data_IF_933040923550
#
_entry.id   IF_933040923550
#
_cell.length_a   1.000
_cell.length_b   1.000
_cell.length_c   1.000
_cell.angle_alpha   90.00
_cell.angle_beta   90.00
_cell.angle_gamma   90.00
#
_symmetry.space_group_name_H-M   'P 1'
#
loop_
_entity.id
_entity.type
_entity.pdbx_description
1 polymer ?
#
# COMPACT_ATOMS: atom_id res chain seq x y z
N UNK A 1 -9.32 12.79 18.78
CA UNK A 1 -8.40 11.49 18.21
C UNK A 1 -8.53 11.07 16.92
N UNK A 2 -7.30 11.31 16.44
CA UNK A 2 -7.76 11.04 14.68
C UNK A 2 -7.44 9.15 14.58
N UNK A 3 -8.49 8.91 14.41
CA UNK A 3 -8.22 7.00 14.12
C UNK A 3 -7.50 6.86 12.96
N UNK A 4 -5.85 6.13 13.74
CA UNK A 4 -4.90 5.97 12.47
C UNK A 4 -5.81 4.60 11.80
N UNK A 5 -5.88 4.87 10.27
CA UNK A 5 -6.13 4.01 9.43
C UNK A 5 -4.80 3.13 8.89
N UNK A 6 -5.29 2.14 9.42
CA UNK A 6 -4.69 0.64 8.61
C UNK A 6 -4.43 0.70 7.28
N UNK A 7 -3.05 0.52 6.78
CA UNK A 7 -2.64 0.60 5.73
C UNK A 7 -3.36 -0.54 4.49
N UNK A 8 -3.62 -1.64 5.48
CA UNK A 8 -4.57 -2.27 4.30
C UNK A 8 -5.94 -1.64 3.88
N UNK A 9 -6.73 -0.91 4.91
CA UNK A 9 -7.46 -0.22 4.87
C UNK A 9 -7.62 0.76 3.96
N UNK A 10 -6.48 1.14 3.74
CA UNK A 10 -6.09 2.62 2.86
C UNK A 10 -5.77 1.70 1.42
N UNK A 11 -5.05 1.26 1.73
CA UNK A 11 -4.66 -0.13 0.07
C UNK A 11 -6.25 -0.84 -0.66
N UNK A 12 -6.95 -0.94 0.46
CA UNK A 12 -8.34 -1.71 -0.38
C UNK A 12 -8.85 -0.37 -0.80
N UNK A 13 -9.29 0.83 -0.06
CA UNK A 13 -10.01 1.83 -0.66
C UNK A 13 -9.35 1.94 -2.28
N UNK A 14 -7.92 2.14 -2.14
CA UNK A 14 -7.24 2.61 -3.27
C UNK A 14 -7.77 1.51 -4.34
N UNK A 15 -7.59 0.51 -3.83
CA UNK A 15 -8.13 -0.63 -5.14
C UNK A 15 -9.49 -0.36 -5.59
N UNK A 16 -10.50 -0.29 -4.80
CA UNK A 16 -11.81 -0.39 -4.77
C UNK A 16 -12.21 1.27 -5.91
N UNK A 17 -11.16 1.84 -5.41
CA UNK A 17 -11.09 3.48 -6.12
C UNK A 17 -10.73 3.08 -7.85
N UNK A 18 -9.56 2.42 -7.57
CA UNK A 18 -8.68 2.28 -9.22
C UNK A 18 -10.10 1.59 -9.96
N UNK A 19 -10.61 0.57 -9.32
CA UNK A 19 -11.56 -0.20 -10.15
C UNK A 19 -13.05 0.62 -10.68
N UNK A 20 -13.73 1.80 -10.08
CA UNK A 20 -14.65 2.17 -10.11
C UNK A 20 -14.11 3.40 -11.37
N UNK A 21 -12.78 4.26 -11.36
CA UNK A 21 -12.52 5.16 -12.62
C UNK A 21 -12.19 4.38 -13.87
N UNK A 22 -12.82 5.60 -14.34
CA UNK A 22 -12.71 5.30 -16.07
C UNK A 22 -11.06 5.71 -16.47
N UNK A 23 -10.78 5.01 -17.49
CA UNK A 23 -9.81 5.64 -18.32
C UNK A 23 -9.63 5.40 -19.48
N UNK A 24 -8.84 6.25 -20.50
CA UNK A 24 -8.58 6.11 -21.83
C UNK A 24 -9.20 4.38 -22.26
N UNK A 25 -9.61 4.68 -23.61
CA UNK A 25 -9.55 3.35 -24.52
C UNK A 25 -8.00 3.10 -24.77
N UNK A 26 -7.29 3.87 -24.61
CA UNK A 26 -5.45 3.74 -25.33
C UNK A 26 -4.83 3.82 -24.22
N UNK A 27 -5.08 3.53 -23.21
CA UNK A 27 -4.44 3.34 -22.09
C UNK A 27 -3.66 1.96 -21.88
N UNK A 28 -4.48 0.87 -22.54
CA UNK A 28 -3.80 -0.67 -22.87
C UNK A 28 -3.90 -0.75 -23.80
N UNK A 29 -2.52 -0.83 -24.89
CA UNK A 29 -2.19 -1.15 -25.92
C UNK A 29 -2.65 -2.83 -26.23
N UNK A 30 -3.16 -2.38 -27.42
CA UNK A 30 -3.23 -4.03 -27.75
C UNK A 30 -4.70 -4.54 -27.96
N UNK A 31 -5.25 -3.65 -26.19
CA UNK A 31 -6.66 -4.29 -25.62
C UNK A 31 -8.12 -3.81 -26.71
N UNK A 32 -8.51 -4.55 -27.28
CA UNK A 32 -9.42 -3.61 -28.37
C UNK A 32 -10.80 -4.07 -27.29
N UNK A 33 -10.72 -5.07 -26.93
CA UNK A 33 -12.30 -5.87 -25.94
C UNK A 33 -12.65 -4.81 -24.59
N UNK A 34 -13.91 -4.77 -24.26
CA UNK A 34 -14.09 -4.25 -23.06
C UNK A 34 -13.73 -5.26 -21.69
N UNK A 35 -13.50 -6.59 -22.10
CA UNK A 35 -13.20 -7.61 -21.17
C UNK A 35 -11.90 -7.48 -20.50
N UNK A 36 -11.05 -7.14 -22.06
CA UNK A 36 -9.12 -6.98 -21.76
C UNK A 36 -8.86 -5.93 -21.15
N UNK A 37 -10.02 -4.89 -21.31
CA UNK A 37 -9.48 -3.61 -20.26
C UNK A 37 -9.78 -3.57 -19.04
N UNK A 38 -10.93 -3.97 -18.84
CA UNK A 38 -11.21 -4.72 -17.56
C UNK A 38 -10.39 -5.51 -16.81
N UNK A 39 -9.79 -6.72 -17.26
CA UNK A 39 -8.71 -7.47 -16.39
C UNK A 39 -7.72 -6.52 -16.32
N UNK A 40 -7.28 -6.12 -17.37
CA UNK A 40 -5.83 -4.97 -17.22
C UNK A 40 -5.71 -3.85 -16.27
N UNK A 41 -7.23 -3.31 -16.26
CA UNK A 41 -7.23 -2.26 -14.98
C UNK A 41 -7.25 -2.64 -13.62
N UNK A 42 -7.47 -4.10 -13.67
CA UNK A 42 -8.00 -5.37 -12.10
C UNK A 42 -5.96 -4.98 -11.77
N UNK A 43 -5.62 -5.64 -12.77
CA UNK A 43 -3.87 -5.78 -12.75
C UNK A 43 -3.31 -4.40 -12.03
N UNK A 44 -3.68 -3.50 -12.72
CA UNK A 44 -3.36 -2.02 -12.89
C UNK A 44 -3.32 -1.47 -10.83
N UNK A 45 -4.83 -1.95 -10.86
CA UNK A 45 -4.72 -1.43 -9.55
C UNK A 45 -4.59 -1.83 -8.47
N UNK A 46 -3.84 -3.24 -8.52
CA UNK A 46 -3.40 -4.40 -7.94
C UNK A 46 -2.02 -4.06 -7.53
N UNK A 47 -1.40 -3.42 -8.97
CA UNK A 47 -0.06 -2.58 -9.09
C UNK A 47 0.04 -1.22 -8.11
N UNK A 48 -0.98 -0.36 -8.67
CA UNK A 48 -1.02 0.73 -8.04
C UNK A 48 -0.88 0.60 -6.04
N UNK A 49 -1.39 -0.44 -5.88
CA UNK A 49 -1.65 -0.68 -4.71
C UNK A 49 0.01 -1.19 -4.07
N UNK A 50 0.34 -1.98 -4.46
CA UNK A 50 1.57 -2.92 -4.17
C UNK A 50 2.78 -1.79 -4.40
N UNK A 51 3.02 -1.15 -5.29
CA UNK A 51 3.71 0.00 -5.47
C UNK A 51 3.50 1.31 -4.65
N UNK A 52 2.13 1.43 -3.92
CA UNK A 52 2.06 2.60 -3.03
C UNK A 52 2.42 2.03 -1.50
N UNK A 53 2.31 0.32 -1.12
CA UNK A 53 2.94 -0.15 0.02
C UNK A 53 4.54 0.04 -0.26
N UNK A 54 4.61 -0.13 -1.16
CA UNK A 54 6.19 -0.70 -1.26
C UNK A 54 7.62 0.57 -1.19
N UNK A 55 6.63 1.99 -1.62
CA UNK A 55 7.24 3.44 -1.35
C UNK A 55 7.09 3.80 -0.24
N UNK A 56 5.68 3.72 0.54
CA UNK A 56 5.48 4.05 1.47
C UNK A 56 6.70 3.82 2.79
N UNK A 57 6.57 2.04 2.46
CA UNK A 57 7.55 1.65 3.20
C UNK A 57 9.01 1.87 3.31
N UNK A 58 9.57 2.51 2.28
CA UNK A 58 10.72 2.78 1.86
C UNK A 58 11.23 4.03 2.28
N UNK A 59 10.12 4.96 1.87
CA UNK A 59 9.83 6.21 2.49
C UNK A 59 9.94 6.40 4.09
N UNK A 60 9.16 5.37 5.01
CA UNK A 60 9.32 5.56 6.18
C UNK A 60 10.34 4.78 6.94
N UNK A 61 11.42 4.00 6.39
CA UNK A 61 12.82 3.73 6.42
C UNK A 61 13.83 4.43 5.80
N UNK A 62 13.78 5.15 5.23
CA UNK A 62 14.48 6.09 4.68
C UNK A 62 14.40 7.48 5.46
N UNK A 63 13.38 7.79 5.77
CA UNK A 63 12.97 9.31 6.91
C UNK A 63 12.83 9.06 8.32
N UNK A 64 13.08 7.53 9.21
CA UNK A 64 12.71 7.05 10.22
C UNK A 64 11.64 7.87 10.84
N UNK A 65 10.71 7.29 10.09
CA UNK A 65 9.31 7.72 9.91
C UNK A 65 8.99 9.05 10.47
N UNK A 66 9.35 9.99 9.86
CA UNK A 66 9.72 11.68 10.13
C UNK A 66 8.55 11.77 8.68
N UNK A 67 7.30 12.38 9.01
CA UNK A 67 6.45 12.61 8.57
C UNK A 67 6.40 13.61 7.57
N UNK A 68 7.13 14.66 7.86
CA UNK A 68 6.97 16.05 7.15
C UNK A 68 8.02 15.85 6.16
N UNK A 69 8.98 15.06 6.23
CA UNK A 69 10.10 14.82 5.18
C UNK A 69 9.70 14.06 4.23
N UNK A 70 8.62 12.90 4.26
CA UNK A 70 8.06 11.99 3.76
C UNK A 70 7.34 12.90 2.88
N UNK A 71 6.01 13.47 2.89
CA UNK A 71 5.91 14.79 2.26
C UNK A 71 5.80 15.48 1.48
N UNK A 72 7.12 16.37 2.20
CA UNK A 72 8.06 17.02 1.18
C UNK A 72 8.39 16.38 -0.11
N UNK A 73 9.12 15.33 0.17
CA UNK A 73 9.62 14.47 -1.08
C UNK A 73 8.76 13.46 -2.24
N UNK A 74 7.48 13.37 -1.45
CA UNK A 74 6.60 12.17 -1.89
C UNK A 74 5.94 12.53 -3.22
N UNK A 75 5.66 14.02 -3.52
CA UNK A 75 5.62 14.53 -5.29
C UNK A 75 6.55 13.97 -6.11
N UNK A 76 7.52 14.32 -6.02
CA UNK A 76 8.68 13.90 -6.68
C UNK A 76 8.49 12.32 -6.97
N UNK A 77 8.70 11.67 -6.08
CA UNK A 77 8.50 10.22 -6.17
C UNK A 77 7.56 9.05 -7.04
N UNK A 78 6.28 10.24 -6.74
CA UNK A 78 4.77 9.99 -7.70
C UNK A 78 4.83 10.44 -8.96
N UNK A 79 5.47 11.53 -9.08
CA UNK A 79 5.89 11.67 -10.63
C UNK A 79 6.78 10.83 -11.25
N UNK A 80 7.61 10.41 -10.74
CA UNK A 80 8.55 9.39 -11.39
C UNK A 80 8.02 8.36 -11.61
N UNK A 81 7.30 7.81 -10.70
CA UNK A 81 6.62 6.48 -10.75
C UNK A 81 5.05 6.60 -11.86
N UNK A 82 4.84 7.77 -12.23
CA UNK A 82 3.81 8.04 -13.15
C UNK A 82 4.61 8.11 -14.76
N UNK A 83 5.97 8.28 -14.55
CA UNK A 83 6.70 8.43 -16.01
C UNK A 83 6.88 7.27 -15.93
N UNK A 84 7.40 6.07 -14.82
CA UNK A 84 7.57 4.43 -14.97
C UNK A 84 6.53 4.33 -16.31
N UNK A 85 5.10 4.01 -15.47
CA UNK A 85 4.11 3.84 -15.84
C UNK A 85 3.64 3.66 -17.67
N UNK A 86 4.14 4.88 -17.95
CA UNK A 86 4.59 5.68 -19.63
C UNK A 86 5.95 5.24 -20.00
N UNK A 87 6.38 4.49 -19.56
CA UNK A 87 7.78 3.85 -20.05
C UNK A 87 9.00 4.61 -20.02
N UNK A 88 8.78 6.06 -19.29
CA UNK A 88 9.88 6.55 -19.32
C UNK A 88 10.46 6.39 -17.54
N UNK A 89 11.43 5.86 -17.43
CA UNK A 89 12.31 5.30 -16.34
C UNK A 89 13.65 6.16 -15.90
N UNK A 90 14.13 7.31 -16.69
CA UNK A 90 15.19 8.09 -16.48
C UNK A 90 15.14 8.67 -15.03
N UNK A 91 14.01 9.10 -13.87
CA UNK A 91 14.50 9.32 -12.92
C UNK A 91 13.66 8.22 -11.79
N UNK A 92 13.73 6.89 -12.71
CA UNK A 92 13.61 5.97 -11.47
C UNK A 92 14.73 5.53 -10.26
N UNK A 93 15.36 5.20 -10.77
CA UNK A 93 16.83 5.03 -10.30
C UNK A 93 17.31 5.56 -8.58
N UNK A 94 16.54 6.91 -8.77
CA UNK A 94 16.81 8.11 -7.77
C UNK A 94 15.69 7.96 -7.30
N UNK A 95 14.74 8.07 -8.07
CA UNK A 95 13.00 8.76 -7.56
C UNK A 95 12.21 7.76 -7.22
N UNK A 96 12.02 6.95 -7.79
CA UNK A 96 11.37 5.90 -7.13
C UNK A 96 10.83 5.30 -5.93
N UNK A 97 11.58 5.30 -5.19
CA UNK A 97 11.47 5.11 -4.06
C UNK A 97 12.03 3.60 -3.80
N UNK A 98 12.85 3.18 -4.60
CA UNK A 98 13.39 1.59 -4.91
C UNK A 98 12.31 0.74 -5.52
N UNK A 99 11.31 1.36 -5.93
CA UNK A 99 10.35 0.88 -6.71
C UNK A 99 10.59 0.34 -8.14
N UNK A 100 11.37 0.87 -9.03
CA UNK A 100 11.96 0.79 -9.76
C UNK A 100 13.53 0.89 -9.90
N UNK A 101 14.55 -0.15 -10.50
CA UNK A 101 15.38 0.54 -10.63
C UNK A 101 16.42 1.13 -11.55
N UNK A 102 15.42 1.87 -12.16
CA UNK A 102 15.81 2.44 -13.67
C UNK A 102 16.08 1.40 -15.24
N UNK A 103 16.22 1.96 -16.10
CA UNK A 103 16.67 1.64 -17.62
C UNK A 103 15.63 0.48 -17.98
N UNK A 104 15.88 -0.04 -19.34
CA UNK A 104 15.04 -0.56 -20.13
C UNK A 104 14.49 -1.69 -19.90
N UNK A 105 15.14 -2.22 -18.81
CA UNK A 105 15.33 -3.90 -18.27
C UNK A 105 14.22 -4.02 -17.29
N UNK A 106 14.07 -3.26 -16.78
CA UNK A 106 13.64 -3.23 -15.13
C UNK A 106 12.45 -2.26 -14.64
N UNK A 107 11.32 -1.69 -16.22
CA UNK A 107 10.02 -1.56 -15.51
C UNK A 107 9.62 -2.30 -14.67
N UNK A 108 8.92 -1.36 -13.47
CA UNK A 108 8.21 -1.99 -12.34
C UNK A 108 6.79 -2.98 -13.43
N UNK A 109 6.05 -2.40 -14.29
CA UNK A 109 5.15 -2.50 -14.97
C UNK A 109 5.28 -4.02 -15.61
N UNK A 110 6.51 -4.29 -16.03
CA UNK A 110 7.10 -5.07 -16.99
C UNK A 110 7.38 -6.39 -16.51
N UNK A 111 7.26 -6.10 -14.56
CA UNK A 111 7.13 -7.33 -13.82
C UNK A 111 5.84 -8.42 -13.92
N UNK A 112 4.87 -7.17 -13.65
CA UNK A 112 2.88 -8.03 -13.84
C UNK A 112 3.43 -8.73 -14.98
N UNK A 113 3.41 -9.81 -14.30
CA UNK A 113 3.27 -11.37 -15.40
C UNK A 113 2.37 -11.40 -16.06
N UNK A 114 0.50 -11.14 -16.00
CA UNK A 114 -0.49 -11.06 -16.60
C UNK A 114 -0.12 -10.07 -18.18
N UNK A 115 0.16 -9.04 -17.30
CA UNK A 115 0.33 -7.78 -18.29
C UNK A 115 1.19 -7.89 -19.74
N UNK A 116 2.80 -8.83 -18.94
CA UNK A 116 3.35 -9.58 -20.25
C UNK A 116 2.94 -10.43 -20.90
N UNK A 117 2.36 -11.18 -20.74
CA UNK A 117 1.40 -12.59 -21.27
C UNK A 117 0.31 -11.87 -22.15
N UNK A 118 0.04 -10.48 -22.18
CA UNK A 118 -0.57 -9.91 -23.09
C UNK A 118 -0.21 -9.03 -24.21
N UNK A 119 1.66 -8.80 -23.81
CA UNK A 119 2.20 -7.76 -24.86
C UNK A 119 2.36 -6.98 -24.08
N UNK A 120 1.90 -6.32 -22.53
CA UNK A 120 1.96 -5.02 -22.71
C UNK A 120 3.05 -4.59 -22.05
N UNK A 121 3.88 -4.01 -22.32
CA UNK A 121 5.70 -3.41 -22.08
C UNK A 121 5.20 -2.09 -21.06
N UNK A 122 4.51 -1.30 -21.84
CA UNK A 122 4.34 -0.15 -20.97
C UNK A 122 2.83 0.23 -21.23
N UNK A 123 2.28 1.12 -20.27
CA UNK A 123 0.90 2.16 -21.21
C UNK A 123 1.06 3.73 -21.40
N UNK A 124 -0.01 3.83 -22.63
CA UNK A 124 -0.16 4.67 -23.17
C UNK A 124 -0.88 5.92 -22.47
N UNK A 125 -0.68 6.55 -21.42
CA UNK A 125 -1.35 7.34 -20.49
C UNK A 125 -1.63 8.35 -21.09
N UNK A 126 -3.03 8.98 -20.86
CA UNK A 126 -3.20 10.31 -21.34
C UNK A 126 -3.14 10.73 -20.23
N UNK A 127 -3.52 12.22 -20.63
CA UNK A 127 -2.95 13.44 -19.36
C UNK A 127 -3.83 13.22 -18.14
N UNK A 128 -5.61 12.67 -18.87
CA UNK A 128 -6.60 12.87 -17.77
C UNK A 128 -6.36 11.26 -17.30
N UNK A 129 -5.42 10.25 -17.57
CA UNK A 129 -4.93 8.96 -17.27
C UNK A 129 -4.29 9.27 -16.03
N UNK A 130 -3.09 9.83 -16.17
CA UNK A 130 -1.82 10.37 -15.25
C UNK A 130 -2.32 10.85 -14.61
N UNK A 131 -3.62 11.80 -14.38
CA UNK A 131 -4.13 12.53 -13.14
C UNK A 131 -5.09 11.34 -12.42
N UNK A 132 -5.61 10.53 -13.04
CA UNK A 132 -6.50 9.76 -12.72
C UNK A 132 -5.84 8.87 -11.58
N UNK A 133 -5.09 8.05 -11.91
CA UNK A 133 -3.74 7.48 -11.61
C UNK A 133 -2.93 8.11 -9.85
N UNK A 134 -2.99 9.71 -10.47
CA UNK A 134 -2.10 10.22 -9.35
C UNK A 134 -3.07 10.36 -8.20
N UNK A 135 -4.36 10.86 -8.71
CA UNK A 135 -5.35 10.62 -7.48
C UNK A 135 -5.60 9.93 -6.80
N UNK A 136 -5.49 8.26 -7.36
CA UNK A 136 -5.40 7.15 -6.63
C UNK A 136 -4.19 6.47 -5.94
N UNK A 137 -3.30 6.86 -6.36
CA UNK A 137 -1.75 7.16 -5.76
C UNK A 137 -1.90 8.14 -4.58
N UNK A 138 -2.59 9.35 -4.42
CA UNK A 138 -2.34 10.55 -3.34
C UNK A 138 -3.40 9.19 -2.37
N UNK A 139 -4.09 8.52 -2.40
CA UNK A 139 -5.12 8.10 -1.41
C UNK A 139 -4.25 7.18 -0.14
N UNK A 140 -2.84 7.24 -0.15
CA UNK A 140 -1.73 6.17 0.35
C UNK A 140 -0.73 6.77 0.32
N UNK A 141 -0.29 7.54 -0.69
CA UNK A 141 1.34 8.86 -1.00
C UNK A 141 0.55 9.82 -0.58
N UNK A 142 -0.54 10.71 -0.58
CA UNK A 142 -0.97 11.95 -0.31
C UNK A 142 -0.75 12.16 1.28
N UNK A 143 -0.78 13.38 2.11
CA UNK A 143 -0.48 13.87 3.24
C UNK A 143 -1.03 13.24 4.25
N UNK A 144 -2.58 13.12 4.07
CA UNK A 144 -3.71 12.41 4.37
C UNK A 144 -3.70 11.06 4.71
N UNK A 145 -3.14 10.41 3.80
CA UNK A 145 -2.75 8.81 3.98
C UNK A 145 -1.43 8.61 4.95
N UNK A 146 0.22 9.23 4.45
CA UNK A 146 1.32 9.71 5.78
C UNK A 146 0.87 9.48 6.75
N UNK A 147 -0.52 10.37 7.23
CA UNK A 147 -0.49 10.70 8.56
C UNK A 147 -1.04 9.74 9.08
N UNK A 148 -2.33 9.03 8.36
CA UNK A 148 -2.82 7.90 8.89
C UNK A 148 -2.39 6.79 8.77
N UNK A 149 -1.23 6.62 8.39
CA UNK A 149 -0.20 5.32 8.31
C UNK A 149 0.93 5.24 9.26
N UNK A 150 1.00 6.48 10.00
CA UNK A 150 2.29 6.96 10.48
C UNK A 150 2.41 5.74 11.66
N UNK A 151 3.37 5.54 11.55
CA UNK A 151 3.74 4.03 12.28
C UNK A 151 3.57 3.10 12.24
N UNK A 152 3.80 2.66 10.50
CA UNK A 152 3.96 1.20 10.04
C UNK A 152 4.50 0.39 10.81
N UNK A 153 5.70 0.25 11.47
CA UNK A 153 6.14 -0.03 12.99
C UNK A 153 5.10 -1.00 13.64
N UNK A 154 3.75 -0.10 14.10
CA UNK A 154 3.03 -0.54 14.91
C UNK A 154 1.73 -1.41 14.22
N UNK A 155 1.46 -1.88 13.11
CA UNK A 155 0.65 -2.53 12.53
C UNK A 155 1.24 -3.91 13.20
N UNK A 156 2.47 -4.38 12.32
CA UNK A 156 2.81 -5.82 13.42
C UNK A 156 2.33 -5.97 14.69
N UNK A 157 2.50 -4.53 15.37
CA UNK A 157 2.76 -4.55 16.36
C UNK A 157 1.39 -4.64 17.31
N UNK A 158 0.22 -4.20 16.43
CA UNK A 158 -1.30 -3.67 16.45
C UNK A 158 -1.86 -5.62 16.26
N UNK A 159 -1.25 -5.87 15.23
CA UNK A 159 -1.33 -7.16 14.89
C UNK A 159 -1.31 -8.26 15.89
N UNK A 160 -0.24 -8.23 16.63
CA UNK A 160 0.36 -9.15 17.69
C UNK A 160 -0.47 -8.82 19.04
N UNK A 161 -0.69 -7.87 18.99
CA UNK A 161 -1.81 -7.11 20.21
C UNK A 161 -3.05 -7.62 19.99
N UNK A 162 -3.58 -7.83 19.06
CA UNK A 162 -4.92 -8.00 18.49
C UNK A 162 -4.85 -9.87 18.45
N UNK A 163 -3.85 -10.40 18.44
CA UNK A 163 -3.38 -11.90 18.35
C UNK A 163 -3.99 -12.09 20.25
N UNK A 164 -2.66 -11.44 20.82
CA UNK A 164 -2.94 -12.15 22.00
C UNK A 164 -4.24 -11.83 22.84
N UNK A 165 -4.83 -10.57 22.94
CA UNK A 165 -5.94 -10.01 23.09
C UNK A 165 -7.10 -11.24 22.35
N UNK A 166 -7.32 -11.48 21.17
CA UNK A 166 -7.81 -12.63 20.81
C UNK A 166 -8.09 -13.87 21.16
N UNK A 167 -6.87 -14.31 21.80
CA UNK A 167 -6.58 -15.61 22.00
C UNK A 167 -6.94 -15.66 23.43
N UNK A 168 -7.08 -14.75 24.42
CA UNK A 168 -7.15 -15.03 25.77
C UNK A 168 -8.77 -13.99 25.87
N UNK A 169 -9.50 -13.30 25.17
CA UNK A 169 -10.69 -12.90 24.87
C UNK A 169 -11.40 -13.32 23.88
N UNK A 170 -11.88 -14.33 23.15
CA UNK A 170 -12.28 -14.60 22.26
C UNK A 170 -13.98 -13.75 21.98
N UNK A 171 -13.98 -13.10 20.79
CA UNK A 171 -15.46 -12.41 20.54
C UNK A 171 -16.76 -12.71 21.31
N UNK A 172 -16.81 -14.32 21.04
CA UNK A 172 -18.20 -15.13 21.11
C UNK A 172 -18.18 -15.90 22.68
N UNK A 173 -17.22 -15.13 23.33
CA UNK A 173 -17.40 -15.88 24.77
C UNK A 173 -17.72 -14.61 25.85
N UNK A 174 -19.07 -14.70 26.41
CA UNK A 174 -19.04 -13.74 27.63
C UNK A 174 -18.14 -13.74 28.85
N UNK A 175 -17.45 -12.86 29.53
CA UNK A 175 -16.19 -12.70 30.49
C UNK A 175 -17.28 -11.48 31.43
N UNK A 176 -17.93 -12.28 31.96
CA UNK A 176 -18.60 -11.14 33.09
C UNK A 176 -17.30 -10.86 34.08
N UNK A 177 -17.00 -12.04 34.64
CA UNK A 177 -15.94 -11.83 35.73
C UNK A 177 -14.55 -12.27 35.71
N UNK A 178 -13.71 -12.39 34.60
CA UNK A 178 -12.59 -12.60 34.08
C UNK A 178 -11.96 -11.94 33.27
N UNK A 179 -12.52 -10.85 32.63
CA UNK A 179 -12.33 -10.01 31.55
C UNK A 179 -11.15 -9.66 31.84
N UNK A 180 -11.09 -8.62 33.07
CA UNK A 180 -9.62 -7.73 33.47
C UNK A 180 -8.54 -8.83 33.58
N UNK A 181 -8.87 -9.65 34.07
CA UNK A 181 -7.18 -10.67 34.63
C UNK A 181 -7.26 -11.28 33.01
N UNK A 182 -7.76 -11.55 32.03
CA UNK A 182 -7.58 -11.96 31.12
C UNK A 182 -7.08 -10.97 30.37
N UNK A 183 -7.29 -9.87 30.53
CA UNK A 183 -6.74 -8.07 29.63
C UNK A 183 -5.42 -8.45 30.08
N UNK A 184 -5.17 -8.05 31.14
CA UNK A 184 -3.68 -8.06 32.01
C UNK A 184 -2.86 -9.25 31.65
N UNK A 185 -3.17 -10.80 31.66
CA UNK A 185 -2.63 -11.48 31.11
C UNK A 185 -2.13 -11.29 29.69
N UNK A 186 -2.99 -11.07 28.90
CA UNK A 186 -2.84 -10.32 27.22
C UNK A 186 -1.77 -9.50 26.98
N UNK A 187 -1.89 -8.16 28.13
CA UNK A 187 -0.87 -7.07 27.84
C UNK A 187 0.47 -8.18 28.34
N UNK A 188 0.52 -8.17 29.81
CA UNK A 188 1.79 -8.92 29.85
C UNK A 188 2.28 -10.18 28.91
N UNK A 189 1.70 -11.06 28.33
CA UNK A 189 2.22 -11.87 27.14
C UNK A 189 2.98 -10.58 26.28
N UNK A 190 2.11 -9.59 26.21
CA UNK A 190 2.32 -9.19 24.83
C UNK A 190 3.86 -8.30 25.13
N UNK A 191 4.31 -7.35 26.14
CA UNK A 191 5.22 -6.70 26.60
C UNK A 191 6.34 -7.66 26.91
N UNK A 192 6.21 -8.69 27.45
CA UNK A 192 7.53 -9.70 28.10
C UNK A 192 8.03 -11.04 27.81
N UNK A 193 6.83 -11.66 26.38
CA UNK A 193 6.73 -12.47 25.83
C UNK A 193 5.88 -13.70 26.58
N UNK A 194 5.86 -14.74 26.34
CA UNK A 194 4.93 -16.08 26.54
C UNK A 194 5.13 -16.80 27.95
N UNK A 195 6.30 -16.05 27.93
CA UNK A 195 6.71 -17.03 29.24
C UNK A 195 6.50 -16.36 30.59
N UNK A 196 6.37 -15.03 30.83
CA UNK A 196 6.15 -14.37 32.30
C UNK A 196 5.10 -13.96 32.29
N UNK A 197 3.90 -14.63 31.71
CA UNK A 197 2.60 -14.57 32.30
C UNK A 197 1.89 -15.83 33.66
N UNK A 198 3.16 -16.37 33.22
CA UNK A 198 2.82 -17.84 34.24
C UNK A 198 3.77 -18.09 35.58
N UNK A 199 4.24 -16.69 35.87
CA UNK A 199 5.79 -16.75 37.03
C UNK A 199 4.88 -15.91 38.19
N UNK A 200 3.35 -15.73 37.81
CA UNK A 200 2.67 -14.87 38.97
C UNK A 200 1.59 -15.53 39.48
#
# INVERSE_FOLDING_TARGET
>A
MKRLADLVHLSQTQVKRAKKKTFSPHLFPGMTTKKDRQECKCVLAADLKNRSSMILKHMSEKFNADTDQMKHEMPSVINAVLQCYGGDCSDCAEKSAGTCAGGDSDNWFVRSRSLRENGITALHPSETDIQTMREILLIVLGDEGIEKTWGLSTTQSNEAANRALSSRCPKNVKFSKSITARVGSAILTWNNGPGDAQRK
#
